data_IF_252892597816
#
_entry.id   IF_252892597816
#
_cell.length_a   1.000
_cell.length_b   1.000
_cell.length_c   1.000
_cell.angle_alpha   90.00
_cell.angle_beta   90.00
_cell.angle_gamma   90.00
#
_symmetry.space_group_name_H-M   'P 1'
#
loop_
_entity.id
_entity.type
_entity.pdbx_description
1 polymer ?
#
# COMPACT_ATOMS: atom_id res chain seq x y z
N UNK A 1 -0.21 -2.77 -20.51
CA UNK A 1 0.28 -1.46 -20.02
C UNK A 1 0.87 -0.64 -21.08
N UNK A 2 1.05 0.77 -21.15
CA UNK A 2 2.05 1.37 -21.62
C UNK A 2 3.02 1.60 -20.88
N UNK A 3 4.02 1.78 -21.60
CA UNK A 3 5.36 2.24 -20.87
C UNK A 3 5.99 3.73 -21.65
N UNK A 4 6.79 4.12 -20.11
CA UNK A 4 6.55 5.81 -20.69
C UNK A 4 7.11 6.46 -22.31
N UNK A 5 7.19 5.53 -23.07
CA UNK A 5 7.84 5.82 -24.34
C UNK A 5 6.07 5.29 -25.45
N UNK A 6 5.17 4.93 -24.63
CA UNK A 6 4.04 4.70 -25.10
C UNK A 6 3.91 3.30 -25.94
N UNK A 7 4.99 2.48 -25.63
CA UNK A 7 5.31 0.96 -26.10
C UNK A 7 4.08 0.29 -25.10
N UNK A 8 3.78 -0.58 -25.78
CA UNK A 8 3.05 -1.92 -25.23
C UNK A 8 3.55 -2.75 -24.10
N UNK A 9 3.58 -2.98 -22.77
CA UNK A 9 4.20 -3.84 -21.96
C UNK A 9 3.61 -5.28 -22.06
N UNK A 10 4.14 -6.19 -21.70
CA UNK A 10 3.26 -7.55 -21.85
C UNK A 10 3.82 -8.17 -20.53
N UNK A 11 3.20 -8.87 -19.60
CA UNK A 11 3.64 -9.54 -18.53
C UNK A 11 3.13 -10.84 -18.68
N UNK A 12 3.59 -11.82 -18.37
CA UNK A 12 3.22 -13.55 -18.10
C UNK A 12 3.28 -13.54 -16.70
N UNK A 13 1.53 -13.41 -16.37
CA UNK A 13 0.97 -13.62 -14.77
C UNK A 13 1.08 -14.88 -14.56
N UNK A 14 1.09 -15.76 -13.84
CA UNK A 14 1.10 -17.03 -13.12
C UNK A 14 -0.81 -16.96 -13.12
N UNK A 15 -1.23 -18.14 -13.11
CA UNK A 15 -2.58 -18.80 -12.87
C UNK A 15 -3.34 -18.27 -11.73
N UNK A 16 -4.16 -17.48 -11.73
CA UNK A 16 -4.69 -16.57 -10.32
C UNK A 16 -4.93 -17.60 -9.50
N UNK A 17 -4.36 -17.52 -8.13
CA UNK A 17 -4.92 -18.30 -6.77
C UNK A 17 -5.57 -17.46 -6.25
N UNK A 18 -6.85 -17.92 -5.79
CA UNK A 18 -7.79 -17.25 -5.36
C UNK A 18 -7.23 -16.82 -3.68
N UNK A 19 -7.32 -15.97 -3.30
CA UNK A 19 -6.27 -15.88 -2.28
C UNK A 19 -7.24 -15.31 -1.22
N UNK A 20 -8.44 -14.76 -1.34
CA UNK A 20 -9.42 -13.62 -0.77
C UNK A 20 -10.38 -14.42 0.24
N UNK A 21 -11.17 -14.22 1.23
CA UNK A 21 -12.52 -15.05 1.86
C UNK A 21 -12.92 -13.88 2.05
N UNK A 22 -12.84 -12.70 1.82
CA UNK A 22 -14.12 -11.46 1.96
C UNK A 22 -14.67 -11.29 1.22
N UNK A 23 -15.86 -10.98 0.64
CA UNK A 23 -16.56 -10.39 -0.27
C UNK A 23 -16.60 -8.80 -0.33
N UNK A 24 -15.75 -8.49 0.62
CA UNK A 24 -15.77 -6.83 0.82
C UNK A 24 -14.81 -6.65 0.88
N UNK A 25 -13.96 -5.26 0.29
CA UNK A 25 -12.46 -4.79 0.30
C UNK A 25 -12.22 -3.99 -0.98
N UNK A 26 -11.29 -3.85 -1.61
CA UNK A 26 -10.78 -3.45 -2.67
C UNK A 26 -10.02 -4.63 -3.28
N UNK A 27 -10.63 -5.71 -3.06
CA UNK A 27 -9.89 -7.20 -3.65
C UNK A 27 -7.99 -6.97 -4.16
N UNK A 28 -7.30 -6.12 -3.17
CA UNK A 28 -6.20 -5.95 -3.63
C UNK A 28 -5.25 -7.32 -3.91
N UNK A 29 -4.71 -7.80 -5.54
CA UNK A 29 -3.71 -8.94 -5.70
C UNK A 29 -2.33 -8.58 -5.76
N UNK A 30 -1.45 -8.99 -5.07
CA UNK A 30 0.14 -8.80 -5.69
C UNK A 30 0.39 -10.25 -6.27
N UNK A 31 1.38 -10.01 -7.19
CA UNK A 31 1.97 -11.30 -8.21
C UNK A 31 3.57 -11.34 -8.44
N UNK A 32 3.93 -11.86 -8.28
CA UNK A 32 5.36 -11.87 -9.19
C UNK A 32 4.89 -12.30 -10.58
N UNK A 33 5.35 -11.50 -11.62
CA UNK A 33 5.08 -11.67 -13.07
C UNK A 33 6.37 -11.72 -13.80
N UNK A 34 6.19 -12.04 -14.71
CA UNK A 34 8.00 -12.34 -15.78
C UNK A 34 7.59 -10.96 -16.81
N UNK A 35 8.20 -9.53 -16.96
CA UNK A 35 8.84 -8.99 -17.81
C UNK A 35 9.33 -9.26 -19.06
N UNK A 36 8.66 -9.80 -20.15
CA UNK A 36 9.12 -10.20 -21.51
C UNK A 36 10.05 -9.31 -22.12
N UNK A 37 9.98 -7.84 -21.90
CA UNK A 37 10.52 -6.81 -22.47
C UNK A 37 12.28 -7.03 -21.85
N UNK A 38 11.47 -6.20 -19.90
CA UNK A 38 13.02 -6.29 -19.36
C UNK A 38 13.62 -7.83 -19.01
N UNK A 39 12.92 -8.81 -19.52
CA UNK A 39 14.11 -9.96 -19.55
C UNK A 39 14.11 -10.53 -17.12
N UNK A 40 13.06 -9.86 -17.10
CA UNK A 40 13.00 -10.36 -15.24
C UNK A 40 11.48 -10.35 -14.72
N UNK A 41 12.13 -10.69 -13.58
CA UNK A 41 10.76 -10.49 -12.72
C UNK A 41 10.44 -9.58 -11.82
N UNK A 42 9.07 -8.68 -11.56
CA UNK A 42 8.61 -7.81 -11.01
C UNK A 42 7.32 -8.15 -10.62
N UNK A 43 6.77 -6.87 -9.77
CA UNK A 43 5.66 -7.58 -8.69
C UNK A 43 4.80 -6.36 -9.56
N UNK A 44 3.98 -7.38 -9.79
CA UNK A 44 2.63 -6.39 -9.87
C UNK A 44 1.21 -6.77 -8.88
N UNK A 45 0.49 -5.33 -8.93
CA UNK A 45 -0.57 -5.18 -7.87
C UNK A 45 -1.67 -5.01 -8.92
N UNK A 46 -2.88 -5.50 -8.84
CA UNK A 46 -3.94 -5.74 -8.73
C UNK A 46 -5.15 -5.03 -7.94
N UNK A 47 -5.56 -4.33 -8.08
CA UNK A 47 -6.35 -3.30 -6.85
C UNK A 47 -7.81 -2.71 -8.07
N UNK A 48 -8.92 -2.64 -6.84
CA UNK A 48 -9.72 -1.67 -7.19
C UNK A 48 -9.35 -0.50 -6.10
N UNK A 49 -8.82 0.63 -6.59
CA UNK A 49 -8.38 1.89 -5.73
C UNK A 49 -9.86 2.81 -6.01
N UNK A 50 -10.02 3.56 -4.67
CA UNK A 50 -11.48 4.40 -4.67
C UNK A 50 -10.87 5.69 -5.56
N UNK A 51 -12.39 5.79 -6.40
CA UNK A 51 -12.35 6.57 -7.62
C UNK A 51 -12.96 8.10 -6.58
N UNK A 52 -12.41 9.07 -6.48
CA UNK A 52 -12.26 10.62 -5.84
C UNK A 52 -11.78 11.40 -6.79
N UNK A 53 -11.74 12.62 -7.00
CA UNK A 53 -10.98 13.84 -7.33
C UNK A 53 -9.60 13.82 -6.59
N UNK A 54 -9.95 13.92 -4.96
CA UNK A 54 -8.74 13.81 -4.47
C UNK A 54 -8.14 12.79 -4.12
N UNK A 55 -7.88 12.34 -4.44
CA UNK A 55 -6.93 10.65 -4.55
C UNK A 55 -6.18 10.40 -5.38
N UNK A 56 -4.94 10.88 -4.95
CA UNK A 56 -4.14 11.03 -6.20
C UNK A 56 -3.56 9.01 -6.17
N UNK A 57 -3.13 8.13 -7.41
CA UNK A 57 -3.08 7.23 -7.72
C UNK A 57 -2.08 7.22 -7.11
N UNK A 58 -1.81 5.83 -6.77
CA UNK A 58 -0.37 5.01 -5.82
C UNK A 58 0.90 5.29 -7.09
N UNK A 59 0.25 4.90 -7.73
CA UNK A 59 1.84 4.82 -9.03
C UNK A 59 1.96 5.94 -9.28
N UNK A 60 1.22 7.14 -8.82
CA UNK A 60 2.01 8.70 -9.23
C UNK A 60 2.50 9.20 -7.83
N UNK A 61 2.09 8.74 -6.90
CA UNK A 61 3.52 8.70 -5.54
C UNK A 61 4.40 8.11 -5.69
N UNK A 62 4.22 6.90 -6.06
CA UNK A 62 5.56 6.38 -6.81
C UNK A 62 6.71 7.44 -7.69
N UNK A 63 6.21 7.90 -9.10
CA UNK A 63 6.58 8.63 -9.61
C UNK A 63 7.37 9.92 -8.47
N UNK A 64 7.05 10.60 -8.09
CA UNK A 64 6.79 11.25 -7.14
C UNK A 64 8.35 10.92 -6.23
N UNK A 65 7.92 9.89 -5.29
CA UNK A 65 9.12 9.75 -4.57
C UNK A 65 10.09 9.37 -5.59
N UNK A 66 10.31 8.62 -6.82
CA UNK A 66 11.33 8.04 -7.83
C UNK A 66 12.27 9.48 -8.26
N UNK A 67 11.12 10.30 -8.71
CA UNK A 67 11.61 11.53 -9.42
C UNK A 67 12.84 12.45 -8.36
N UNK A 68 12.25 12.31 -6.96
CA UNK A 68 13.29 12.79 -5.62
C UNK A 68 14.11 12.17 -4.91
N UNK A 69 14.22 10.86 -5.58
CA UNK A 69 15.29 9.78 -5.20
C UNK A 69 15.06 9.25 -4.07
N UNK A 70 13.86 9.43 -3.60
CA UNK A 70 13.67 8.60 -2.21
C UNK A 70 14.74 7.50 -2.33
N UNK A 71 14.85 7.23 -0.95
CA UNK A 71 15.56 5.64 -0.23
C UNK A 71 14.42 4.63 -0.39
N UNK A 72 15.06 3.80 -0.45
CA UNK A 72 14.22 2.19 0.39
C UNK A 72 12.71 2.21 -0.19
N UNK A 73 12.44 2.49 -1.37
CA UNK A 73 11.16 2.64 -2.30
C UNK A 73 10.90 1.96 -3.67
N UNK A 74 10.38 0.67 -3.60
CA UNK A 74 10.54 0.22 -5.71
C UNK A 74 10.37 1.48 -6.26
N UNK A 75 11.04 1.02 -7.60
CA UNK A 75 10.96 2.07 -8.75
C UNK A 75 9.52 1.37 -9.61
N UNK A 76 8.87 2.34 -9.70
CA UNK A 76 7.37 2.28 -10.56
C UNK A 76 7.41 1.94 -12.39
N UNK A 77 7.39 1.00 -12.29
CA UNK A 77 7.39 0.69 -14.06
C UNK A 77 6.80 1.07 -14.93
N UNK A 78 5.74 0.73 -13.94
CA UNK A 78 4.39 1.05 -14.78
C UNK A 78 3.13 1.39 -14.07
N UNK A 79 2.27 2.48 -14.30
CA UNK A 79 0.78 2.01 -13.69
C UNK A 79 -0.58 2.45 -14.38
N UNK A 80 -1.39 2.74 -13.76
CA UNK A 80 -2.80 2.58 -14.46
C UNK A 80 -3.95 2.44 -14.60
N UNK A 81 -5.05 3.09 -14.56
CA UNK A 81 -6.35 2.39 -14.57
C UNK A 81 -6.50 1.62 -15.45
N UNK A 82 -7.13 0.20 -15.49
CA UNK A 82 -7.82 -1.03 -16.09
C UNK A 82 -9.09 -0.36 -17.39
N UNK A 83 -8.34 -0.13 -18.82
CA UNK A 83 -9.66 0.21 -19.50
C UNK A 83 -10.14 -1.00 -19.76
N UNK A 84 -11.41 -1.13 -20.45
CA UNK A 84 -12.59 -1.86 -21.06
C UNK A 84 -12.95 -0.87 -22.75
N UNK A 85 -12.48 -1.15 -23.71
CA UNK A 85 -12.57 -0.21 -24.68
C UNK A 85 -12.00 1.14 -24.21
N UNK A 86 -13.29 2.10 -24.73
CA UNK A 86 -12.66 3.83 -24.31
C UNK A 86 -12.50 4.24 -22.85
N UNK A 87 -13.73 2.97 -21.72
CA UNK A 87 -14.22 3.41 -20.97
C UNK A 87 -13.31 2.68 -19.34
N UNK A 88 -13.01 3.29 -18.78
CA UNK A 88 -12.19 2.93 -17.41
C UNK A 88 -13.25 1.94 -16.52
N UNK A 89 -12.78 0.53 -16.35
CA UNK A 89 -13.33 -0.69 -15.65
C UNK A 89 -13.60 0.25 -14.20
N UNK A 90 -14.71 0.46 -13.82
CA UNK A 90 -15.53 0.75 -12.83
C UNK A 90 -16.66 -0.16 -12.27
N UNK A 91 -16.50 -0.29 -10.67
CA UNK A 91 -17.95 -0.62 -9.64
C UNK A 91 -19.05 -0.23 -10.46
N UNK A 92 -20.13 -0.57 -10.36
CA UNK A 92 -21.55 0.26 -10.96
C UNK A 92 -22.27 0.19 -9.51
N UNK A 93 -22.14 -0.39 -8.46
CA UNK A 93 -23.23 -0.45 -7.02
C UNK A 93 -23.75 0.93 -6.61
N UNK A 94 -22.78 1.97 -6.43
CA UNK A 94 -23.18 3.22 -6.19
C UNK A 94 -24.32 4.12 -7.21
N UNK A 95 -24.13 3.76 -8.61
CA UNK A 95 -25.53 3.87 -9.35
C UNK A 95 -26.66 3.72 -9.18
N UNK A 96 -26.99 2.36 -8.80
CA UNK A 96 -28.38 1.52 -7.95
C UNK A 96 -29.01 2.13 -6.59
N UNK A 97 -27.90 2.99 -6.02
CA UNK A 97 -28.00 3.12 -4.68
C UNK A 97 -29.56 3.90 -4.27
N UNK A 98 -30.24 4.63 -5.03
CA UNK A 98 -31.34 5.08 -5.44
C UNK A 98 -32.73 4.75 -5.84
N UNK A 99 -32.04 3.29 -6.32
CA UNK A 99 -32.89 1.95 -7.37
C UNK A 99 -34.40 1.90 -6.09
N UNK A 100 -35.43 1.35 -6.57
CA UNK A 100 -36.52 1.30 -6.13
C UNK A 100 -36.83 -0.06 -5.19
N UNK A 101 -35.67 -1.10 -5.57
CA UNK A 101 -35.51 -2.46 -5.04
C UNK A 101 -34.07 -2.40 -4.29
N UNK A 102 -33.34 -1.33 -3.92
CA UNK A 102 -32.31 -0.93 -3.36
C UNK A 102 -32.38 -0.75 -1.91
N UNK A 103 -32.11 -1.74 -0.88
CA UNK A 103 -32.15 -1.48 0.80
C UNK A 103 -31.30 -0.04 0.63
N UNK A 104 -32.00 1.18 2.02
CA UNK A 104 -30.95 2.03 2.11
C UNK A 104 -29.55 1.50 3.21
N UNK A 105 -28.57 1.89 2.69
CA UNK A 105 -27.44 0.87 3.33
C UNK A 105 -27.04 1.65 4.73
N UNK A 106 -27.32 2.75 4.89
CA UNK A 106 -26.81 4.45 5.75
C UNK A 106 -24.98 4.52 5.46
N UNK A 107 -24.69 3.53 4.45
CA UNK A 107 -23.27 3.98 4.15
C UNK A 107 -23.11 4.71 3.15
N UNK A 108 -22.20 5.55 2.45
CA UNK A 108 -21.30 6.51 1.86
C UNK A 108 -21.13 5.14 0.77
N UNK A 109 -21.67 4.93 -0.50
CA UNK A 109 -21.10 4.07 -1.87
C UNK A 109 -20.39 4.80 -2.36
N UNK A 110 -19.23 4.54 -2.43
CA UNK A 110 -18.17 5.38 -3.26
C UNK A 110 -17.50 3.88 -4.25
N UNK A 111 -17.54 4.72 -5.67
CA UNK A 111 -17.42 4.05 -6.95
C UNK A 111 -15.58 3.67 -6.81
N UNK A 112 -15.46 2.40 -7.38
CA UNK A 112 -14.12 2.14 -6.87
C UNK A 112 -13.84 2.00 -8.81
N UNK A 113 -12.15 1.86 -9.36
CA UNK A 113 -11.95 1.94 -10.12
C UNK A 113 -10.63 0.54 -10.29
N UNK A 114 -10.63 0.18 -11.41
CA UNK A 114 -9.94 -1.55 -11.29
C UNK A 114 -8.65 -0.15 -11.91
N UNK A 115 -7.39 -0.85 -11.15
CA UNK A 115 -6.12 -0.16 -11.13
C UNK A 115 -4.88 -0.88 -11.02
N UNK A 116 -3.84 -0.74 -11.81
CA UNK A 116 -2.87 -2.10 -11.46
C UNK A 116 -1.20 -0.87 -11.70
N UNK A 117 -0.50 -1.69 -10.91
CA UNK A 117 1.05 -0.94 -10.53
C UNK A 117 1.55 -2.11 -10.66
N UNK A 118 2.97 -1.44 -11.40
CA UNK A 118 4.29 -2.74 -11.32
C UNK A 118 5.24 -2.27 -11.10
N UNK A 119 5.89 -2.62 -9.83
CA UNK A 119 7.19 -2.35 -9.70
C UNK A 119 8.48 -3.70 -9.68
N UNK A 120 9.77 -2.76 -10.05
CA UNK A 120 10.73 -3.50 -10.24
C UNK A 120 11.08 -4.92 -8.99
N UNK A 121 10.65 -4.50 -8.17
CA UNK A 121 11.42 -5.49 -6.96
C UNK A 121 10.33 -6.58 -6.58
N UNK A 122 11.11 -7.69 -6.79
CA UNK A 122 10.12 -8.86 -5.68
C UNK A 122 11.25 -9.10 -4.23
N UNK A 123 9.63 -9.04 -3.07
CA UNK A 123 10.57 -9.04 -1.93
C UNK A 123 10.04 -9.86 -1.28
N UNK A 124 10.49 -9.90 -0.04
CA UNK A 124 9.98 -11.20 1.38
C UNK A 124 9.26 -10.08 2.11
N UNK A 125 8.42 -10.75 3.03
CA UNK A 125 7.61 -9.91 4.39
C UNK A 125 8.78 -9.86 4.94
N UNK A 126 8.73 -8.95 5.85
CA UNK A 126 9.16 -8.48 7.24
C UNK A 126 9.22 -9.43 8.15
N UNK A 127 8.20 -10.68 7.90
CA UNK A 127 8.00 -11.79 9.10
C UNK A 127 8.86 -12.79 9.18
N UNK A 128 9.58 -12.95 7.64
CA UNK A 128 10.74 -13.58 7.41
C UNK A 128 11.90 -13.54 7.63
N UNK A 129 12.40 -12.86 8.47
CA UNK A 129 13.59 -12.43 8.95
C UNK A 129 14.28 -13.50 10.23
N UNK A 130 15.88 -12.72 9.54
CA UNK A 130 16.62 -14.04 10.24
C UNK A 130 17.16 -13.58 10.94
N UNK A 131 16.81 -12.63 11.70
CA UNK A 131 17.42 -11.87 13.18
C UNK A 131 16.43 -10.86 14.00
N UNK A 132 16.61 -10.52 15.10
CA UNK A 132 15.79 -9.37 15.35
C UNK A 132 17.03 -7.99 15.09
N UNK A 133 18.32 -8.20 15.11
CA UNK A 133 19.06 -7.42 13.94
C UNK A 133 18.39 -6.67 12.70
N UNK A 134 18.21 -7.35 11.86
CA UNK A 134 17.70 -7.43 10.75
C UNK A 134 16.02 -6.89 10.38
N UNK A 135 15.55 -7.17 11.47
CA UNK A 135 14.05 -6.43 11.44
C UNK A 135 14.53 -4.79 12.39
N UNK A 136 15.19 -4.67 12.97
CA UNK A 136 15.75 -3.47 13.32
C UNK A 136 16.48 -2.40 12.12
N UNK A 137 17.27 -3.40 11.95
CA UNK A 137 17.76 -2.63 10.32
C UNK A 137 16.57 -2.51 9.03
N UNK A 138 15.67 -3.14 8.35
CA UNK A 138 14.66 -3.51 8.03
C UNK A 138 13.53 -2.53 8.31
N UNK A 139 13.18 -1.66 9.53
CA UNK A 139 12.37 -0.72 10.59
C UNK A 139 13.12 0.34 9.87
N UNK A 140 14.72 0.34 10.31
CA UNK A 140 15.26 1.76 10.34
C UNK A 140 15.07 2.18 8.38
N UNK A 141 14.80 1.33 7.69
CA UNK A 141 15.39 1.83 5.82
C UNK A 141 13.82 2.13 5.89
N UNK A 142 12.64 1.50 6.19
CA UNK A 142 11.40 1.69 6.32
C UNK A 142 11.29 3.55 6.53
N UNK A 143 11.86 3.79 8.06
CA UNK A 143 11.55 5.09 8.11
C UNK A 143 12.53 5.89 7.41
N UNK A 144 13.55 5.70 6.75
CA UNK A 144 14.42 6.64 6.00
C UNK A 144 13.83 6.59 4.60
N UNK A 145 12.93 6.14 4.34
CA UNK A 145 11.99 6.01 2.71
C UNK A 145 10.99 7.23 3.25
N UNK A 146 10.27 6.73 4.52
CA UNK A 146 9.31 8.07 5.06
C UNK A 146 9.85 9.06 5.58
N UNK A 147 11.08 9.36 6.06
CA UNK A 147 11.66 10.76 5.90
C UNK A 147 11.91 11.78 5.13
N UNK A 148 12.30 10.85 3.67
CA UNK A 148 12.78 11.23 2.70
C UNK A 148 11.52 11.57 1.61
N UNK A 149 10.71 10.74 1.93
CA UNK A 149 9.38 11.27 1.52
C UNK A 149 8.30 12.46 1.91
N UNK A 150 8.68 12.30 2.96
CA UNK A 150 8.05 13.20 4.02
C UNK A 150 8.58 15.17 3.98
N UNK A 151 9.99 14.80 3.66
CA UNK A 151 10.97 15.81 3.28
C UNK A 151 10.67 16.46 2.62
N UNK A 152 11.48 15.44 1.32
CA UNK A 152 11.57 16.13 -0.27
C UNK A 152 9.72 15.72 -1.34
N UNK A 153 8.68 15.33 -0.69
CA UNK A 153 8.02 15.08 -1.49
C UNK A 153 6.74 15.83 -0.87
N UNK A 154 6.16 16.03 0.52
CA UNK A 154 5.66 16.63 1.33
C UNK A 154 4.56 15.59 1.31
N UNK A 155 4.82 14.32 1.38
CA UNK A 155 4.27 12.79 1.66
C UNK A 155 4.41 12.30 2.78
N UNK A 156 2.67 12.02 3.21
CA UNK A 156 2.69 10.90 4.53
C UNK A 156 2.22 9.81 4.10
N UNK A 157 2.45 8.06 4.66
CA UNK A 157 2.40 7.05 4.43
C UNK A 157 1.30 6.79 5.28
N UNK A 158 0.82 7.03 6.16
CA UNK A 158 -0.16 6.91 6.67
C UNK A 158 -1.05 5.42 6.94
N UNK A 159 -0.08 4.67 6.57
CA UNK A 159 -0.27 3.21 6.92
C UNK A 159 0.91 1.83 6.93
N UNK A 160 1.69 2.86 7.80
CA UNK A 160 3.32 2.13 8.41
C UNK A 160 2.76 0.55 9.20
N UNK A 161 2.81 -0.26 8.88
CA UNK A 161 2.52 -1.72 9.23
C UNK A 161 3.24 -2.76 8.94
N UNK A 162 3.13 -3.87 9.33
CA UNK A 162 3.92 -5.19 9.35
C UNK A 162 3.59 -5.52 7.57
N UNK A 163 2.71 -5.75 7.20
CA UNK A 163 2.80 -5.88 5.21
C UNK A 163 2.97 -4.91 4.51
N UNK A 164 3.21 -3.77 5.03
CA UNK A 164 3.74 -2.53 4.33
C UNK A 164 5.47 -3.00 3.77
N UNK A 165 6.35 -3.21 5.24
CA UNK A 165 7.85 -3.37 5.43
C UNK A 165 8.51 -4.81 5.01
N UNK A 166 9.13 -4.96 3.82
CA UNK A 166 9.41 -5.82 3.08
C UNK A 166 10.94 -5.68 3.02
N UNK A 167 11.44 -6.95 2.54
CA UNK A 167 12.89 -7.20 2.57
C UNK A 167 13.17 -7.43 1.40
N UNK A 168 14.30 -6.82 0.84
CA UNK A 168 14.70 -6.94 -0.45
C UNK A 168 16.62 -7.12 -0.36
N UNK A 169 17.32 -8.04 -0.91
CA UNK A 169 18.97 -7.94 -0.64
C UNK A 169 18.69 -7.83 0.94
N UNK A 170 18.69 -8.05 1.64
CA UNK A 170 18.86 -7.49 2.85
C UNK A 170 18.58 -5.77 3.98
N UNK A 171 18.20 -5.05 2.80
CA UNK A 171 17.65 -3.77 3.05
C UNK A 171 15.97 -4.18 3.25
N UNK A 172 15.55 -2.97 3.78
CA UNK A 172 14.19 -2.29 4.24
C UNK A 172 13.73 -1.85 3.18
N UNK A 173 12.07 -2.45 2.38
CA UNK A 173 11.55 -1.68 1.34
C UNK A 173 10.50 -1.00 1.90
N UNK A 174 9.95 -0.08 2.29
CA UNK A 174 8.53 0.79 2.09
C UNK A 174 7.75 0.61 1.02
N UNK A 175 6.53 -0.12 0.86
CA UNK A 175 5.49 -0.44 0.18
C UNK A 175 3.87 0.20 0.30
N UNK A 176 3.08 -0.03 -0.45
CA UNK A 176 1.83 0.03 -0.54
C UNK A 176 1.71 1.70 -0.42
N UNK A 177 1.56 2.92 -1.32
CA UNK A 177 1.39 4.30 -0.46
C UNK A 177 -0.10 4.43 -1.36
N UNK A 178 -0.97 3.66 -1.04
CA UNK A 178 -1.95 3.49 -1.86
C UNK A 178 -3.51 4.58 -0.68
N UNK A 179 -3.10 4.61 0.36
CA UNK A 179 -3.29 5.91 1.50
C UNK A 179 -2.18 6.91 1.84
N UNK A 180 -1.17 7.31 1.05
CA UNK A 180 -0.69 8.19 1.01
C UNK A 180 -1.27 9.61 0.54
N UNK A 181 -0.65 10.37 1.41
CA UNK A 181 -1.62 11.98 1.45
C UNK A 181 -0.65 13.16 1.38
N UNK A 182 -1.07 14.19 0.68
CA UNK A 182 0.52 15.29 0.60
C UNK A 182 -0.10 15.92 1.93
N UNK A 183 0.70 16.83 2.35
CA UNK A 183 0.61 17.50 3.61
C UNK A 183 0.14 18.67 3.45
N UNK A 184 0.50 18.98 2.11
CA UNK A 184 -0.35 20.35 1.61
C UNK A 184 -1.55 20.37 1.38
N UNK A 185 -2.06 18.96 1.34
CA UNK A 185 -3.79 19.17 0.64
C UNK A 185 -4.65 19.19 2.39
N UNK A 186 -4.97 20.17 1.87
CA UNK A 186 -6.12 20.52 3.18
C UNK A 186 -7.58 20.01 2.64
N UNK A 187 -7.48 19.29 1.63
CA UNK A 187 -9.29 18.89 1.18
C UNK A 187 -10.15 18.10 2.26
N UNK A 188 -10.67 17.74 2.24
CA UNK A 188 -12.38 16.94 2.81
C UNK A 188 -11.47 16.20 3.27
N UNK A 189 -11.47 15.05 4.27
CA UNK A 189 -11.07 13.88 5.17
C UNK A 189 -11.58 13.13 4.52
N UNK A 190 -10.45 12.09 3.92
CA UNK A 190 -10.53 10.64 3.14
C UNK A 190 -11.07 10.28 4.35
N UNK A 191 -12.02 8.65 4.40
CA UNK A 191 -12.68 8.24 5.20
C UNK A 191 -12.07 8.09 6.15
N UNK A 192 -12.45 8.20 7.73
CA UNK A 192 -11.78 7.93 9.25
C UNK A 192 -11.14 6.55 9.74
N UNK A 193 -11.26 5.59 8.55
CA UNK A 193 -10.54 4.39 8.18
C UNK A 193 -9.53 3.94 7.69
N UNK A 194 -8.83 4.32 7.26
CA UNK A 194 -7.43 4.06 6.58
C UNK A 194 -6.97 3.80 7.32
N UNK A 195 -5.87 2.58 7.25
CA UNK A 195 -4.85 2.22 7.64
C UNK A 195 -4.98 0.57 8.67
N UNK A 196 -3.97 0.04 8.97
CA UNK A 196 -4.07 -1.31 10.10
C UNK A 196 -4.40 -0.65 11.50
N UNK A 197 -5.12 -0.97 11.81
CA UNK A 197 -5.95 -0.56 13.30
C UNK A 197 -4.83 -1.17 14.57
N UNK A 198 -4.38 -2.07 14.04
CA UNK A 198 -3.67 -2.61 14.92
C UNK A 198 -1.91 -1.60 15.25
N UNK A 199 -1.60 -1.39 13.95
CA UNK A 199 -0.33 -0.59 14.29
C UNK A 199 -0.93 1.06 14.06
N UNK A 200 -2.25 1.56 14.35
CA UNK A 200 -2.55 2.73 14.37
C UNK A 200 -1.92 4.00 15.71
N UNK A 201 -1.74 4.74 15.67
CA UNK A 201 -1.22 5.69 16.46
C UNK A 201 -2.97 5.48 17.57
N UNK A 202 -2.50 5.85 19.07
CA UNK A 202 -3.49 6.04 20.28
C UNK A 202 -4.51 6.90 19.85
N UNK A 203 -3.54 8.43 19.50
CA UNK A 203 -4.56 9.52 19.38
C UNK A 203 -5.63 9.61 17.98
N UNK A 204 -5.31 9.10 17.17
CA UNK A 204 -5.85 8.67 15.86
C UNK A 204 -6.76 7.72 16.19
N UNK A 205 -6.61 6.58 17.27
CA UNK A 205 -7.74 5.87 17.45
C UNK A 205 -8.59 6.46 18.45
N UNK A 206 -8.16 7.83 19.31
CA UNK A 206 -8.90 8.05 20.60
C UNK A 206 -9.86 8.95 19.77
N UNK A 207 -9.30 9.54 18.92
CA UNK A 207 -10.63 11.07 18.04
C UNK A 207 -10.07 10.83 16.61
N UNK A 208 -10.87 9.76 15.72
CA UNK A 208 -11.34 10.12 14.45
C UNK A 208 -11.31 10.61 13.45
N UNK A 209 -11.37 12.19 14.18
CA UNK A 209 -11.49 13.62 13.58
C UNK A 209 -9.98 14.12 13.08
N UNK A 210 -8.94 13.42 14.31
CA UNK A 210 -7.92 13.73 14.15
C UNK A 210 -6.79 14.28 12.88
N UNK A 211 -6.56 14.94 12.11
CA UNK A 211 -5.26 14.46 11.25
C UNK A 211 -4.42 13.81 11.23
N UNK A 212 -4.05 12.99 10.58
CA UNK A 212 -3.21 11.92 10.72
C UNK A 212 -0.98 12.66 10.27
N UNK A 213 -0.90 12.79 11.24
CA UNK A 213 0.64 13.40 10.99
C UNK A 213 1.71 13.02 11.13
N UNK A 214 2.92 12.80 10.84
CA UNK A 214 4.39 12.54 10.91
C UNK A 214 4.61 11.59 11.89
N UNK A 215 3.88 12.20 13.22
CA UNK A 215 4.09 11.69 14.72
C UNK A 215 3.23 10.46 14.84
N UNK A 216 2.26 10.15 14.26
CA UNK A 216 1.32 8.95 14.17
C UNK A 216 2.61 8.00 13.57
N UNK A 217 2.25 8.13 12.24
CA UNK A 217 3.15 7.22 11.22
C UNK A 217 4.91 6.83 12.42
N UNK A 218 5.26 7.93 12.74
CA UNK A 218 6.55 7.07 13.99
C UNK A 218 5.62 6.51 15.10
N UNK A 219 4.81 6.51 15.42
CA UNK A 219 3.90 5.86 16.71
C UNK A 219 3.61 4.09 16.00
N UNK A 220 3.06 3.82 14.71
CA UNK A 220 2.92 2.79 14.15
C UNK A 220 3.88 2.06 14.13
N UNK A 221 5.37 2.77 13.59
CA UNK A 221 6.63 2.09 13.46
C UNK A 221 6.85 1.20 15.31
N UNK A 222 6.84 1.83 16.16
CA UNK A 222 7.08 1.21 17.37
C UNK A 222 5.76 -0.37 17.56
N UNK A 223 4.54 0.38 16.86
CA UNK A 223 3.60 -0.84 16.93
C UNK A 223 4.26 -2.27 16.39
N UNK A 224 4.93 -1.60 15.04
CA UNK A 224 5.42 -2.62 13.94
C UNK A 224 6.62 -3.83 14.88
N UNK A 225 7.18 -2.79 15.44
CA UNK A 225 9.04 -3.49 15.98
C UNK A 225 7.73 -4.90 16.79
N UNK A 226 7.21 -3.82 18.15
CA UNK A 226 6.80 -5.04 19.38
C UNK A 226 5.81 -6.14 18.71
N UNK A 227 5.03 -5.88 17.74
CA UNK A 227 4.22 -7.20 17.26
C UNK A 227 4.82 -8.06 16.59
N UNK A 228 6.02 -7.44 16.04
CA UNK A 228 7.28 -8.51 15.32
C UNK A 228 7.63 -9.02 16.74
N UNK A 229 8.64 -8.67 17.38
CA UNK A 229 8.75 -9.16 18.74
C UNK A 229 7.75 -10.20 19.28
N UNK A 230 6.22 -9.77 19.81
CA UNK A 230 5.94 -10.90 20.53
C UNK A 230 5.33 -11.92 19.65
N UNK A 231 5.02 -11.69 18.49
CA UNK A 231 4.03 -12.51 17.87
C UNK A 231 5.31 -13.56 17.13
N UNK A 232 6.49 -13.31 17.09
CA UNK A 232 7.76 -14.01 15.83
C UNK A 232 8.84 -14.46 16.25
N UNK A 233 9.21 -13.57 17.32
CA UNK A 233 10.54 -14.24 17.99
C UNK A 233 9.89 -15.37 19.36
N UNK A 234 10.84 -16.15 19.37
CA UNK A 234 10.87 -17.60 20.39
C UNK A 234 11.53 -16.76 21.50
N UNK A 235 10.34 -16.98 22.83
CA UNK A 235 10.60 -16.68 23.84
C UNK A 235 11.44 -17.40 24.61
N UNK A 236 12.65 -17.19 25.00
CA UNK A 236 13.56 -17.78 26.19
C UNK A 236 13.16 -18.29 27.39
N UNK A 237 11.72 -18.10 27.49
CA UNK A 237 10.90 -17.88 28.86
C UNK A 237 11.40 -20.12 28.45
N UNK A 238 11.96 -20.71 29.24
CA UNK A 238 11.97 -22.16 29.50
C UNK A 238 10.70 -22.50 30.45
N UNK A 239 10.14 -23.19 30.15
CA UNK A 239 9.08 -23.84 31.61
C UNK A 239 9.42 -23.63 32.56
N UNK A 240 9.55 -23.09 33.65
CA UNK A 240 9.54 -23.08 35.18
C UNK A 240 9.45 -24.49 35.01
N UNK A 241 11.09 -25.34 35.59
CA UNK A 241 10.15 -26.47 36.16
C UNK A 241 9.92 -26.61 37.60
#
# INVERSE_FOLDING_TARGET
MKDADGSDLTYLVPAPVATGLSPIGRNTCGFSVYDTKGDRVVFLKDTWRVLLPDIIPEGDVYKRLNEKHVRHVATCLASGDVLGGSNAHTTQTGRFKDAPWARPTGAILIAHVHYRLVLNIVTTPITSFVSSRQVVEVVRDALIAHQDAYEDCDILHRDLSVGNIMVHENEGILIDWDLAKSTQDSGPRQIPRTGTWQFMSARLVADMNTPHDFQDDMESTLYVILWIMFIFTVSCISDAQ
#
